data_IF_835412562992
#
_entry.id   IF_835412562992
#
_cell.length_a   1.000
_cell.length_b   1.000
_cell.length_c   1.000
_cell.angle_alpha   90.00
_cell.angle_beta   90.00
_cell.angle_gamma   90.00
#
_symmetry.space_group_name_H-M   'P 1'
#
loop_
_entity.id
_entity.type
_entity.pdbx_description
1 polymer ?
#
# COMPACT_ATOMS: atom_id res chain seq x y z
N UNK A 1 -4.06 -7.90 -43.37
CA UNK A 1 -3.09 -7.27 -42.62
C UNK A 1 -3.62 -7.25 -41.14
N UNK A 2 -3.49 -7.64 -39.96
CA UNK A 2 -4.10 -8.18 -39.08
C UNK A 2 -3.66 -6.90 -37.98
N UNK A 3 -4.57 -5.99 -37.52
CA UNK A 3 -4.16 -4.69 -36.82
C UNK A 3 -3.22 -5.29 -35.41
N UNK A 4 -1.86 -4.41 -34.86
CA UNK A 4 -1.43 -4.83 -33.97
C UNK A 4 -2.80 -5.45 -32.72
N UNK A 5 -2.50 -6.26 -32.08
CA UNK A 5 -3.07 -6.28 -30.47
C UNK A 5 -2.05 -5.69 -29.60
N UNK A 6 -2.22 -3.95 -29.26
CA UNK A 6 -1.38 -3.69 -28.62
C UNK A 6 -1.55 -4.44 -27.43
N UNK A 7 -1.30 -5.41 -26.64
CA UNK A 7 -1.10 -5.72 -25.45
C UNK A 7 -1.12 -4.61 -24.19
N UNK A 8 -1.84 -3.76 -24.38
CA UNK A 8 -1.52 -2.79 -23.28
C UNK A 8 -2.29 -3.81 -21.88
N UNK A 9 -1.14 -4.05 -21.42
CA UNK A 9 -1.29 -4.59 -19.63
C UNK A 9 -1.67 -3.37 -18.93
N UNK A 10 -2.85 -3.64 -19.26
CA UNK A 10 -3.82 -2.83 -18.12
C UNK A 10 -4.31 -3.48 -17.00
N UNK A 11 -2.77 -3.50 -16.14
CA UNK A 11 -3.28 -3.74 -14.91
C UNK A 11 -4.88 -3.65 -13.95
N UNK A 12 -5.66 -3.77 -14.62
CA UNK A 12 -7.06 -3.71 -14.32
C UNK A 12 -7.64 -4.09 -12.75
N UNK A 13 -6.64 -4.65 -12.09
CA UNK A 13 -6.74 -5.24 -11.03
C UNK A 13 -5.15 -5.19 -9.91
N UNK A 14 -5.19 -4.77 -8.65
CA UNK A 14 -4.31 -4.06 -7.54
C UNK A 14 -3.40 -5.53 -7.22
N UNK A 15 -2.57 -5.88 -8.53
CA UNK A 15 -1.65 -6.52 -8.51
C UNK A 15 -0.27 -5.91 -7.63
N UNK A 16 -0.26 -5.76 -6.95
CA UNK A 16 1.22 -5.03 -6.65
C UNK A 16 2.06 -3.90 -7.20
N UNK A 17 2.92 -3.57 -6.64
CA UNK A 17 3.31 -1.88 -7.49
C UNK A 17 4.93 -1.65 -7.02
N UNK A 18 5.56 -0.69 -7.22
CA UNK A 18 6.83 -0.44 -7.11
C UNK A 18 7.19 0.63 -5.90
N UNK A 19 7.68 0.47 -4.80
CA UNK A 19 7.93 1.31 -4.07
C UNK A 19 8.45 2.64 -4.01
N UNK A 20 9.59 2.46 -4.77
CA UNK A 20 10.40 3.89 -5.30
C UNK A 20 9.64 4.39 -6.24
N UNK A 21 9.10 3.66 -7.21
CA UNK A 21 8.11 4.97 -8.04
C UNK A 21 6.81 5.25 -7.28
N UNK A 22 6.38 5.03 -6.59
CA UNK A 22 5.10 5.91 -5.48
C UNK A 22 6.07 7.15 -5.04
N UNK A 23 7.29 6.98 -4.63
CA UNK A 23 8.13 8.26 -3.58
C UNK A 23 8.06 9.18 -5.11
N UNK A 24 8.72 8.72 -6.16
CA UNK A 24 8.49 9.13 -7.28
C UNK A 24 7.29 9.85 -8.03
N UNK A 25 6.44 9.38 -7.42
CA UNK A 25 4.99 10.24 -7.78
C UNK A 25 4.50 11.09 -6.81
N UNK A 26 4.64 11.02 -5.74
CA UNK A 26 4.53 11.82 -4.25
C UNK A 26 5.29 13.43 -5.08
N UNK A 27 6.48 13.11 -5.50
CA UNK A 27 7.42 14.46 -5.56
C UNK A 27 6.77 15.14 -6.58
N UNK A 28 6.29 14.13 -7.75
CA UNK A 28 5.97 14.94 -8.24
C UNK A 28 4.92 15.23 -8.66
N UNK A 29 3.61 14.85 -8.17
CA UNK A 29 2.71 14.62 -8.92
C UNK A 29 1.88 15.16 -7.29
N UNK A 30 2.31 14.81 -6.50
CA UNK A 30 2.29 15.08 -4.89
C UNK A 30 0.63 14.54 -4.54
N UNK A 31 0.62 14.06 -3.59
CA UNK A 31 -1.04 12.90 -2.76
C UNK A 31 -1.80 13.63 -2.28
N UNK A 32 -3.59 13.59 -2.54
CA UNK A 32 -4.32 14.08 -1.68
C UNK A 32 -4.42 13.46 -0.31
N UNK A 33 -4.98 14.39 1.02
CA UNK A 33 -5.41 13.32 2.11
C UNK A 33 -6.32 12.01 2.12
N UNK A 34 -5.58 11.16 2.93
CA UNK A 34 -6.48 9.84 2.72
C UNK A 34 -6.47 9.01 4.05
N UNK A 35 -7.43 8.28 4.05
CA UNK A 35 -7.77 7.94 5.63
C UNK A 35 -8.40 6.45 5.52
N UNK A 36 -8.98 5.65 6.25
CA UNK A 36 -9.19 4.28 6.47
C UNK A 36 -10.85 4.29 5.70
N UNK A 37 -11.32 3.16 5.09
CA UNK A 37 -12.78 2.74 4.51
C UNK A 37 -13.48 3.45 5.91
N UNK A 38 -14.16 4.19 5.34
CA UNK A 38 -15.41 5.46 6.26
C UNK A 38 -15.84 5.68 5.07
N UNK A 39 -17.47 5.56 4.81
CA UNK A 39 -18.39 5.95 4.03
C UNK A 39 -18.75 7.32 4.56
N UNK A 40 -18.92 7.11 5.89
CA UNK A 40 -19.64 8.65 6.51
C UNK A 40 -18.64 9.63 7.14
N UNK A 41 -17.25 9.92 6.88
CA UNK A 41 -16.58 10.50 6.88
C UNK A 41 -15.93 11.60 6.15
N UNK A 42 -15.92 12.75 6.29
CA UNK A 42 -15.46 13.66 5.60
C UNK A 42 -14.32 14.39 5.61
N UNK A 43 -13.48 13.66 6.34
CA UNK A 43 -12.59 14.32 7.01
C UNK A 43 -10.97 14.05 6.24
N UNK A 44 -11.15 13.19 5.16
CA UNK A 44 -10.10 13.02 4.01
C UNK A 44 -10.63 13.36 2.59
N UNK A 45 -9.69 13.63 1.93
CA UNK A 45 -9.93 14.19 0.41
C UNK A 45 -10.45 12.50 -0.81
N UNK A 46 -9.43 11.90 -0.43
CA UNK A 46 -9.59 10.59 -0.79
C UNK A 46 -9.81 9.50 0.11
N UNK A 47 -10.84 8.51 1.10
CA UNK A 47 -10.71 8.05 1.77
C UNK A 47 -10.48 6.23 1.36
N UNK A 48 -9.82 5.44 1.86
CA UNK A 48 -9.54 4.02 0.92
C UNK A 48 -11.00 3.52 0.78
N UNK A 49 -10.74 3.21 -0.44
CA UNK A 49 -12.37 2.43 -1.08
C UNK A 49 -12.77 1.25 -1.14
N UNK A 50 -12.29 0.40 -0.38
CA UNK A 50 -12.33 -0.77 -0.24
C UNK A 50 -12.92 -1.41 1.26
N UNK A 51 -13.68 -2.28 1.58
CA UNK A 51 -14.06 -2.64 2.80
C UNK A 51 -13.06 -3.45 3.34
N UNK A 52 -12.74 -3.47 4.80
CA UNK A 52 -11.75 -4.67 5.20
C UNK A 52 -12.03 -5.75 4.92
N UNK A 53 -11.41 -7.31 4.80
CA UNK A 53 -12.06 -8.17 4.89
C UNK A 53 -11.16 -9.19 5.27
N UNK A 54 -11.56 -10.22 5.92
CA UNK A 54 -10.79 -11.65 6.04
C UNK A 54 -11.04 -11.64 7.48
N UNK A 55 -9.97 -12.52 8.07
CA UNK A 55 -9.64 -13.00 9.37
C UNK A 55 -8.70 -12.01 9.97
N UNK A 56 -8.42 -11.22 11.06
CA UNK A 56 -7.81 -10.98 11.72
C UNK A 56 -7.43 -10.95 13.05
N UNK A 57 -6.43 -11.06 13.16
CA UNK A 57 -5.73 -11.94 14.78
C UNK A 57 -7.19 -11.39 16.00
N UNK A 58 -7.25 -10.19 15.94
CA UNK A 58 -8.99 -9.50 16.78
C UNK A 58 -10.15 -10.02 16.02
N UNK A 59 -10.80 -10.21 16.59
CA UNK A 59 -12.58 -10.35 16.28
C UNK A 59 -12.71 -8.69 15.98
N UNK A 60 -13.81 -8.45 14.71
CA UNK A 60 -14.43 -9.43 14.33
C UNK A 60 -14.15 -9.87 13.23
N UNK A 61 -14.70 -11.23 12.77
CA UNK A 61 -14.00 -11.46 11.26
C UNK A 61 -15.29 -10.52 10.33
N UNK A 62 -14.26 -9.78 9.34
CA UNK A 62 -14.87 -8.63 8.49
C UNK A 62 -15.71 -8.91 7.02
N UNK A 63 -15.67 -10.40 6.75
CA UNK A 63 -16.46 -11.21 5.60
C UNK A 63 -15.43 -11.58 4.75
N UNK A 64 -15.36 -12.16 4.22
CA UNK A 64 -14.78 -12.83 2.65
C UNK A 64 -14.10 -12.42 1.83
N UNK A 65 -13.02 -11.92 1.45
CA UNK A 65 -11.90 -10.72 0.96
C UNK A 65 -12.24 -11.98 -0.69
N UNK A 66 -12.26 -11.23 -1.66
CA UNK A 66 -12.72 -11.17 -3.10
C UNK A 66 -11.57 -12.14 -3.38
N UNK A 67 -12.02 -13.38 -3.75
CA UNK A 67 -10.74 -14.38 -4.31
C UNK A 67 -9.76 -13.65 -5.29
N UNK A 68 -10.11 -13.10 -6.71
CA UNK A 68 -9.70 -12.49 -7.68
C UNK A 68 -8.77 -11.11 -7.12
N UNK A 69 -9.03 -10.51 -5.66
CA UNK A 69 -8.50 -9.08 -5.57
C UNK A 69 -9.76 -7.81 -6.21
N UNK A 70 -9.32 -7.10 -5.53
CA UNK A 70 -9.95 -6.08 -6.14
C UNK A 70 -9.33 -5.25 -7.73
N UNK A 71 -11.07 -4.94 -8.23
CA UNK A 71 -10.49 -4.03 -9.35
C UNK A 71 -9.73 -2.80 -8.87
N UNK A 72 -8.61 -1.86 -9.92
CA UNK A 72 -8.09 -1.01 -9.50
C UNK A 72 -9.22 0.23 -9.78
N UNK A 73 -9.46 0.86 -8.67
CA UNK A 73 -10.18 2.30 -9.25
C UNK A 73 -9.71 3.34 -9.92
N UNK A 74 -10.63 4.03 -10.95
CA UNK A 74 -10.67 4.99 -11.52
C UNK A 74 -9.45 6.39 -11.16
N UNK A 75 -8.93 6.57 -11.29
CA UNK A 75 -8.14 7.97 -10.85
C UNK A 75 -8.73 9.07 -11.38
N UNK A 76 -9.49 9.64 -10.03
CA UNK A 76 -10.28 10.97 -10.21
C UNK A 76 -9.54 11.98 -9.47
N UNK A 77 -9.61 12.80 -10.40
CA UNK A 77 -8.74 14.09 -9.74
C UNK A 77 -10.05 14.91 -9.05
N UNK A 78 -10.73 14.31 -7.89
CA UNK A 78 -11.82 14.85 -7.38
C UNK A 78 -11.97 14.50 -5.49
N UNK A 79 -12.48 15.36 -4.91
CA UNK A 79 -12.29 15.12 -3.07
C UNK A 79 -13.71 14.29 -3.21
N UNK A 80 -14.31 13.38 -2.28
CA UNK A 80 -15.48 12.85 -1.79
C UNK A 80 -16.40 13.82 -1.51
N UNK A 81 -17.56 14.14 -1.65
CA UNK A 81 -18.45 15.26 -1.62
C UNK A 81 -18.26 15.60 -0.05
N UNK A 82 -18.59 16.70 0.36
CA UNK A 82 -18.46 17.07 1.64
C UNK A 82 -17.21 17.55 2.10
N UNK A 83 -15.77 17.07 1.41
CA UNK A 83 -13.96 17.67 2.35
C UNK A 83 -14.57 19.22 1.71
N UNK A 84 -13.54 19.68 2.58
CA UNK A 84 -13.50 21.15 2.53
C UNK A 84 -13.09 22.27 1.67
N UNK A 85 -11.88 21.18 0.80
CA UNK A 85 -10.77 21.73 -0.11
C UNK A 85 -11.21 21.25 -1.02
N UNK A 86 -10.57 21.29 -2.48
CA UNK A 86 -10.34 21.08 -3.71
C UNK A 86 -9.04 20.25 -3.72
N UNK A 87 -9.18 19.00 -4.75
CA UNK A 87 -8.22 18.13 -4.99
C UNK A 87 -6.75 18.87 -4.90
N UNK A 88 -6.88 19.84 -5.89
CA UNK A 88 -5.38 19.95 -6.43
C UNK A 88 -4.52 20.98 -5.00
N UNK A 89 -5.57 21.28 -4.27
CA UNK A 89 -5.87 22.23 -3.07
C UNK A 89 -5.08 21.55 -1.55
N UNK A 90 -5.33 20.13 -2.28
CA UNK A 90 -4.79 19.48 -0.89
C UNK A 90 -3.69 18.30 -1.47
N UNK A 91 -3.32 18.63 -2.19
CA UNK A 91 -2.31 18.06 -2.88
C UNK A 91 -1.26 18.41 -1.60
N UNK A 92 0.19 16.88 -1.39
CA UNK A 92 0.99 17.29 -0.10
C UNK A 92 1.88 16.42 -0.81
N UNK A 93 2.89 17.27 -1.23
CA UNK A 93 4.32 17.01 -2.01
C UNK A 93 5.37 16.35 -0.50
N UNK A 94 5.99 15.41 -1.22
CA UNK A 94 7.38 15.71 -0.74
C UNK A 94 8.86 16.48 -1.37
N UNK A 95 9.73 16.86 -0.84
CA UNK A 95 10.36 17.40 -1.25
C UNK A 95 11.90 16.70 -1.94
N UNK A 96 12.04 15.17 -1.09
CA UNK A 96 13.07 14.69 -1.81
C UNK A 96 12.73 13.26 -1.81
N UNK A 97 13.16 12.04 -2.26
CA UNK A 97 12.97 10.59 -1.87
C UNK A 97 14.61 10.41 -2.63
N UNK A 98 15.00 9.19 -1.73
CA UNK A 98 16.37 8.93 -2.17
C UNK A 98 16.02 7.42 -1.40
N UNK A 99 16.99 6.58 -2.13
CA UNK A 99 17.68 5.27 -1.37
C UNK A 99 18.68 5.27 -0.36
N UNK A 100 18.25 5.03 1.08
CA UNK A 100 19.09 4.52 2.63
C UNK A 100 19.85 3.57 2.02
N UNK A 101 21.00 3.59 2.22
CA UNK A 101 22.56 3.01 2.38
C UNK A 101 22.29 1.77 2.95
N UNK A 102 21.83 0.13 2.09
CA UNK A 102 21.95 -1.05 2.61
C UNK A 102 22.98 -0.97 4.12
N UNK A 103 22.85 -0.44 5.15
CA UNK A 103 23.42 -0.32 6.16
C UNK A 103 22.98 -0.33 7.48
N UNK A 104 22.70 -0.98 8.42
CA UNK A 104 21.91 -0.96 9.86
C UNK A 104 22.02 0.38 10.45
N UNK A 105 23.32 0.54 10.52
CA UNK A 105 23.90 2.11 11.29
C UNK A 105 23.34 3.40 10.56
N UNK A 106 23.03 3.07 8.82
CA UNK A 106 22.41 4.47 7.97
C UNK A 106 20.95 4.55 8.62
N UNK A 107 20.96 3.08 8.72
CA UNK A 107 19.04 3.05 8.05
C UNK A 107 18.70 3.35 9.93
N UNK A 108 19.43 3.08 10.95
CA UNK A 108 18.70 3.38 12.43
C UNK A 108 19.32 5.12 12.21
N UNK A 109 20.26 5.89 12.07
CA UNK A 109 20.65 7.37 12.02
C UNK A 109 19.55 7.57 11.24
N UNK A 110 18.92 7.23 9.94
CA UNK A 110 17.97 7.78 8.85
C UNK A 110 16.49 7.94 9.99
N UNK A 111 15.99 6.85 10.53
CA UNK A 111 14.97 6.45 11.34
C UNK A 111 14.97 7.46 12.66
N UNK A 112 15.64 7.97 13.07
CA UNK A 112 16.33 8.33 14.13
C UNK A 112 15.90 10.12 14.04
N UNK A 113 16.40 10.53 12.99
CA UNK A 113 16.36 12.02 12.73
C UNK A 113 15.55 12.60 12.04
N UNK A 114 14.71 11.32 10.43
CA UNK A 114 13.64 11.95 9.45
C UNK A 114 12.89 10.99 9.77
N UNK A 115 12.39 9.90 11.05
CA UNK A 115 11.06 9.36 11.47
C UNK A 115 11.26 8.33 10.02
N UNK A 116 10.19 7.42 10.17
CA UNK A 116 9.82 5.81 9.69
C UNK A 116 10.09 6.14 8.42
N UNK A 117 10.92 5.11 7.61
CA UNK A 117 11.52 4.83 6.22
C UNK A 117 10.74 3.61 5.77
N UNK A 118 10.03 3.33 4.25
CA UNK A 118 10.07 2.21 3.47
C UNK A 118 10.57 1.08 3.33
N UNK A 119 10.23 -0.16 3.60
CA UNK A 119 11.27 -0.99 3.23
C UNK A 119 10.28 -2.06 2.77
N UNK A 120 10.66 -3.36 1.64
CA UNK A 120 10.16 -4.30 1.30
C UNK A 120 10.98 -5.04 1.87
N UNK A 121 10.35 -6.82 2.44
CA UNK A 121 10.86 -7.79 2.60
C UNK A 121 9.97 -8.97 1.60
N UNK A 122 10.71 -9.92 1.56
CA UNK A 122 10.35 -11.58 0.86
C UNK A 122 9.56 -11.92 2.00
N UNK A 123 7.91 -12.35 2.25
CA UNK A 123 6.92 -12.89 2.78
C UNK A 123 7.10 -14.42 2.26
N UNK A 124 7.07 -15.42 3.23
CA UNK A 124 7.07 -16.38 3.43
C UNK A 124 5.87 -16.95 3.75
N UNK A 125 5.12 -18.33 4.03
CA UNK A 125 3.93 -18.71 4.51
C UNK A 125 3.92 -18.37 6.25
N UNK A 126 4.83 -18.45 6.83
CA UNK A 126 5.21 -18.85 8.24
C UNK A 126 4.99 -17.30 8.64
N UNK A 127 5.36 -16.34 7.78
CA UNK A 127 4.97 -14.97 8.35
C UNK A 127 3.48 -14.27 8.77
N UNK A 128 2.64 -15.06 8.29
CA UNK A 128 0.79 -14.91 8.06
C UNK A 128 0.50 -15.59 9.49
N UNK A 129 1.45 -16.46 10.36
CA UNK A 129 1.53 -17.30 11.45
C UNK A 129 2.03 -16.69 12.67
N UNK A 130 2.98 -15.36 12.57
CA UNK A 130 3.92 -14.74 13.29
C UNK A 130 3.11 -14.19 14.55
N UNK A 131 3.25 -14.03 15.99
CA UNK A 131 2.56 -13.43 16.77
C UNK A 131 2.99 -12.67 17.64
N UNK A 132 4.17 -13.17 18.40
CA UNK A 132 5.04 -12.34 19.21
C UNK A 132 6.53 -12.58 18.72
N UNK A 133 7.43 -11.30 19.55
CA UNK A 133 8.85 -11.61 19.25
C UNK A 133 9.81 -10.92 18.24
N UNK A 134 10.83 -11.46 17.78
CA UNK A 134 11.24 -10.98 16.51
C UNK A 134 11.07 -12.03 15.54
N UNK A 135 10.66 -12.11 14.40
CA UNK A 135 10.45 -13.05 13.55
C UNK A 135 11.88 -12.96 12.66
N UNK A 136 12.32 -14.59 12.74
CA UNK A 136 12.91 -15.01 11.19
C UNK A 136 12.74 -16.20 10.73
N UNK A 137 13.05 -16.38 9.38
CA UNK A 137 12.61 -17.50 8.54
C UNK A 137 12.89 -18.73 9.04
N UNK A 138 12.01 -19.49 9.37
CA UNK A 138 12.46 -20.93 9.74
C UNK A 138 12.65 -21.87 8.26
N UNK A 139 14.00 -22.34 8.81
CA UNK A 139 14.27 -23.31 8.28
C UNK A 139 13.66 -24.76 7.87
N UNK A 140 12.68 -24.94 7.85
CA UNK A 140 11.79 -25.80 8.35
C UNK A 140 10.47 -25.84 7.51
N UNK A 141 11.22 -25.70 5.90
CA UNK A 141 10.81 -25.98 4.84
C UNK A 141 10.62 -27.32 4.25
N UNK A 142 10.64 -28.57 5.06
CA UNK A 142 10.30 -29.61 4.59
C UNK A 142 9.07 -30.04 6.02
N UNK A 143 7.86 -30.19 5.46
CA UNK A 143 6.39 -31.24 6.37
C UNK A 143 5.67 -29.44 6.75
N UNK A 144 4.83 -29.18 5.63
CA UNK A 144 3.58 -28.83 5.66
C UNK A 144 2.93 -30.16 4.86
N UNK A 145 2.93 -31.58 5.23
CA UNK A 145 2.00 -32.08 4.83
C UNK A 145 0.68 -32.16 5.57
N UNK A 146 -0.30 -31.63 4.80
CA UNK A 146 -2.14 -31.75 5.02
C UNK A 146 -2.34 -33.02 4.81
#
# INVERSE_FOLDING_TARGET
>A
MPKPIILTFFLHRCHGGNPITAWMYVKQHGTCSGGPYNPSATNACKPYPFHPCGYHYEPPYLGDCPKDGYEKPACKEECQPGFSKKYDQNKIYVEKHYKVRKSVKDIQKEILVFGPVQAAITVYEDFYHYRKGIYWLSSNNLNFIL
#
